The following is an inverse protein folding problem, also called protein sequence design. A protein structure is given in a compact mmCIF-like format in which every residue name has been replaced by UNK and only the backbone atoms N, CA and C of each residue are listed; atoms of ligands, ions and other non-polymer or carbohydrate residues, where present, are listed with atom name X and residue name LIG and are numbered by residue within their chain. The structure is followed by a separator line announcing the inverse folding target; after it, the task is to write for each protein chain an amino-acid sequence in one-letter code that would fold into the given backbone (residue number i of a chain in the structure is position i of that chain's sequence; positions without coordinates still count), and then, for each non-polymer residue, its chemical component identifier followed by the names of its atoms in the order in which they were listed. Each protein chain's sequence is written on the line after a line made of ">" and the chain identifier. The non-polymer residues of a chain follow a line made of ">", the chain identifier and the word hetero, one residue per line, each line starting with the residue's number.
data_IF_087638733961
#
_entry.id   IF_087638733961
#
_cell.length_a   1.000
_cell.length_b   1.000
_cell.length_c   1.000
_cell.angle_alpha   90.00
_cell.angle_beta   90.00
_cell.angle_gamma   90.00
#
_symmetry.space_group_name_H-M   'P 1'
#
loop_
_entity.id
_entity.type
_entity.pdbx_description
1 polymer ?
#
# COMPACT_ATOMS: atom_id res chain seq x y z
N UNK A 1 -5.76 56.34 -15.23
CA UNK A 1 -6.14 55.06 -14.32
C UNK A 1 -6.20 53.87 -14.63
N UNK A 2 -5.17 53.03 -14.84
CA UNK A 2 -5.22 52.02 -15.35
C UNK A 2 -6.23 50.94 -14.50
N UNK A 3 -7.28 50.69 -14.72
CA UNK A 3 -8.39 49.42 -14.35
C UNK A 3 -7.39 47.85 -14.22
N UNK A 4 -6.93 48.02 -13.02
CA UNK A 4 -6.05 46.60 -12.63
C UNK A 4 -7.53 45.56 -12.53
N UNK A 5 -7.83 44.90 -13.95
CA UNK A 5 -9.16 43.73 -14.28
C UNK A 5 -7.92 42.56 -13.19
N UNK A 6 -8.20 42.22 -12.14
CA UNK A 6 -8.46 41.19 -11.02
C UNK A 6 -8.40 39.98 -12.36
N UNK A 7 -7.46 39.54 -12.43
CA UNK A 7 -7.56 37.87 -12.81
C UNK A 7 -8.44 37.14 -11.90
N UNK A 8 -9.51 37.04 -11.81
CA UNK A 8 -10.01 36.26 -10.67
C UNK A 8 -10.10 35.02 -11.12
N UNK A 9 -9.24 33.97 -11.00
CA UNK A 9 -9.02 32.72 -10.10
C UNK A 9 -10.15 31.93 -10.94
N UNK A 10 -10.22 31.61 -11.88
CA UNK A 10 -10.86 30.92 -12.77
C UNK A 10 -10.53 29.57 -13.70
N UNK A 11 -9.16 30.03 -13.95
CA UNK A 11 -8.64 29.15 -15.44
C UNK A 11 -8.40 28.05 -14.73
N UNK A 12 -8.83 27.53 -13.57
CA UNK A 12 -9.10 26.04 -13.12
C UNK A 12 -9.61 25.09 -14.37
N UNK A 13 -9.79 25.72 -15.78
CA UNK A 13 -10.36 24.69 -16.80
C UNK A 13 -9.34 23.26 -16.28
N UNK A 14 -10.35 22.44 -15.64
CA UNK A 14 -10.32 21.24 -15.12
C UNK A 14 -9.76 19.98 -16.52
N UNK A 15 -8.48 19.94 -16.42
CA UNK A 15 -8.40 19.40 -17.75
C UNK A 15 -9.09 17.43 -17.49
N UNK A 16 -9.30 17.27 -18.75
CA UNK A 16 -10.18 16.24 -18.48
C UNK A 16 -8.92 14.56 -17.85
N UNK A 17 -7.91 14.77 -17.44
CA UNK A 17 -7.07 14.27 -16.32
C UNK A 17 -7.61 14.28 -14.94
N UNK A 18 -7.63 15.28 -14.49
CA UNK A 18 -8.31 15.73 -12.88
C UNK A 18 -10.06 15.58 -12.79
N UNK A 19 -10.33 15.83 -14.10
CA UNK A 19 -12.09 15.23 -14.12
C UNK A 19 -11.78 13.56 -13.81
N UNK A 20 -10.82 12.76 -14.47
CA UNK A 20 -10.81 11.56 -14.73
C UNK A 20 -10.62 11.02 -13.25
N UNK A 21 -9.58 11.54 -12.37
CA UNK A 21 -8.63 10.71 -11.06
C UNK A 21 -9.87 11.82 -9.85
N UNK A 22 -10.85 12.66 -10.15
CA UNK A 22 -11.26 13.12 -8.89
C UNK A 22 -12.96 12.31 -9.26
N UNK A 23 -13.26 12.10 -10.26
CA UNK A 23 -14.30 10.67 -10.81
C UNK A 23 -14.56 9.14 -9.22
N UNK A 24 -15.40 9.24 -9.14
CA UNK A 24 -15.70 8.53 -8.20
C UNK A 24 -15.16 6.65 -8.57
N UNK A 25 -14.55 6.28 -7.65
CA UNK A 25 -13.98 4.97 -8.00
C UNK A 25 -12.70 4.93 -8.70
N UNK A 26 -12.08 6.07 -9.06
CA UNK A 26 -10.95 6.41 -9.37
C UNK A 26 -9.50 6.72 -8.64
N UNK A 27 -9.77 6.54 -7.08
CA UNK A 27 -8.79 7.10 -5.75
C UNK A 27 -7.44 6.53 -5.99
N UNK A 28 -7.43 5.44 -6.83
CA UNK A 28 -6.12 4.68 -6.88
C UNK A 28 -5.10 5.18 -7.78
N UNK A 29 -5.96 5.93 -8.94
CA UNK A 29 -4.82 6.80 -9.77
C UNK A 29 -4.32 7.95 -8.76
N UNK A 30 -3.09 7.93 -9.92
CA UNK A 30 -1.93 9.04 -9.68
C UNK A 30 -2.52 9.61 -10.90
N UNK A 31 -1.85 11.36 -10.81
CA UNK A 31 -1.77 12.20 -11.79
C UNK A 31 -0.40 11.90 -12.70
N UNK A 32 -1.05 11.75 -13.88
CA UNK A 32 0.49 11.32 -14.88
C UNK A 32 1.04 12.57 -15.64
N UNK A 33 2.25 12.86 -15.81
CA UNK A 33 2.62 14.04 -15.80
C UNK A 33 2.98 13.85 -17.41
N UNK A 34 2.17 15.62 -18.06
CA UNK A 34 2.48 15.58 -19.23
C UNK A 34 3.24 15.08 -20.21
N UNK A 35 4.53 15.50 -19.64
CA UNK A 35 5.69 15.17 -20.84
C UNK A 35 5.87 13.79 -20.67
N UNK A 36 5.12 12.79 -19.88
CA UNK A 36 5.28 11.41 -19.80
C UNK A 36 4.52 10.98 -20.93
N UNK A 37 3.26 11.33 -21.00
CA UNK A 37 2.00 11.30 -22.12
C UNK A 37 2.53 11.93 -23.72
N UNK A 38 3.39 13.32 -23.78
CA UNK A 38 3.71 12.97 -24.85
C UNK A 38 4.77 12.66 -25.70
N UNK A 39 5.47 12.18 -25.17
CA UNK A 39 6.86 11.31 -25.49
C UNK A 39 6.10 9.67 -25.83
N UNK A 40 6.50 9.54 -27.04
CA UNK A 40 5.53 8.51 -28.13
C UNK A 40 6.51 7.38 -27.26
N UNK A 41 8.00 7.35 -26.97
CA UNK A 41 8.37 6.27 -26.32
C UNK A 41 7.59 5.21 -25.44
N UNK A 42 7.06 6.05 -24.61
CA UNK A 42 6.39 5.77 -23.72
C UNK A 42 4.98 5.09 -23.70
N UNK A 43 4.33 5.36 -24.91
CA UNK A 43 3.27 5.00 -25.56
C UNK A 43 3.28 3.50 -26.34
N UNK A 44 4.64 3.10 -26.29
CA UNK A 44 4.62 1.98 -27.69
C UNK A 44 4.26 0.60 -27.56
N UNK A 45 3.30 0.30 -28.55
CA UNK A 45 2.71 -0.75 -28.66
C UNK A 45 0.70 -0.31 -28.32
N UNK A 46 0.84 0.96 -27.75
CA UNK A 46 -0.69 0.82 -27.00
C UNK A 46 -1.65 1.24 -28.14
N UNK A 47 -1.16 1.64 -28.93
CA UNK A 47 -2.00 1.84 -30.41
C UNK A 47 -2.77 0.76 -31.39
N UNK A 48 -2.07 -0.49 -30.84
CA UNK A 48 -2.80 -1.52 -31.26
C UNK A 48 -3.69 -2.69 -30.26
N UNK A 49 -3.42 -1.63 -29.34
CA UNK A 49 -4.40 -2.40 -28.02
C UNK A 49 -5.93 -1.35 -27.75
N UNK A 50 -5.35 -0.20 -28.23
CA UNK A 50 -6.74 0.75 -27.80
C UNK A 50 -7.15 1.21 -29.22
N UNK A 51 -8.61 0.86 -29.55
CA UNK A 51 -9.21 1.71 -30.31
C UNK A 51 -9.39 3.53 -30.13
N UNK A 52 -9.50 3.73 -31.32
CA UNK A 52 -9.69 5.17 -31.61
C UNK A 52 -8.13 6.08 -30.94
N UNK A 53 -7.32 5.12 -30.91
CA UNK A 53 -6.53 5.41 -29.93
C UNK A 53 -5.58 7.48 -30.13
N UNK A 54 -5.44 7.51 -31.28
CA UNK A 54 -5.61 9.09 -31.57
C UNK A 54 -6.34 10.15 -30.77
N UNK A 55 -7.51 9.70 -30.79
CA UNK A 55 -9.04 10.33 -30.73
C UNK A 55 -8.66 10.18 -28.99
N UNK A 56 -8.71 9.37 -28.59
CA UNK A 56 -8.26 8.47 -27.06
C UNK A 56 -7.12 9.55 -26.81
N UNK A 57 -5.92 10.08 -27.45
CA UNK A 57 -4.98 10.37 -27.03
C UNK A 57 -5.08 11.96 -26.90
N UNK A 58 -5.58 12.53 -27.87
CA UNK A 58 -5.97 13.76 -28.04
C UNK A 58 -7.23 14.79 -26.82
N UNK A 59 -8.08 13.40 -26.78
CA UNK A 59 -8.95 13.48 -25.52
C UNK A 59 -8.20 14.12 -23.75
N UNK A 60 -7.31 12.92 -23.88
CA UNK A 60 -6.37 12.95 -22.41
C UNK A 60 -5.58 13.85 -22.78
N UNK A 61 -5.26 14.56 -23.52
CA UNK A 61 -4.13 15.52 -23.71
C UNK A 61 -5.08 16.94 -23.91
N UNK A 62 -6.61 16.71 -23.64
CA UNK A 62 -6.94 18.04 -24.11
C UNK A 62 -6.95 18.62 -25.18
N UNK A 63 -6.79 18.31 -26.28
CA UNK A 63 -6.57 18.72 -27.74
C UNK A 63 -7.60 18.11 -28.62
N UNK A 64 -8.47 17.21 -27.80
CA UNK A 64 -10.09 17.00 -28.97
C UNK A 64 -10.70 18.04 -29.23
N UNK A 65 -10.75 18.05 -30.63
CA UNK A 65 -11.44 19.12 -30.74
C UNK A 65 -12.99 18.81 -32.36
N UNK A 66 -13.30 17.21 -32.18
CA UNK A 66 -14.03 16.31 -33.10
C UNK A 66 -15.47 16.78 -32.26
N UNK A 67 -16.20 17.48 -33.88
CA UNK A 67 -17.63 17.76 -33.37
C UNK A 67 -18.13 15.94 -34.12
N UNK A 68 -18.22 15.09 -33.04
CA UNK A 68 -19.22 13.57 -33.62
C UNK A 68 -20.21 13.72 -33.17
N UNK A 69 -20.72 12.54 -33.14
CA UNK A 69 -22.05 12.18 -32.42
C UNK A 69 -22.25 11.85 -31.21
N UNK A 70 -22.87 11.93 -30.21
CA UNK A 70 -22.61 11.42 -28.39
C UNK A 70 -22.58 9.90 -28.40
N UNK A 71 -22.83 8.81 -29.69
CA UNK A 71 -22.45 7.25 -29.47
C UNK A 71 -20.76 7.32 -29.66
N UNK A 72 -20.46 7.61 -30.35
CA UNK A 72 -19.03 8.11 -31.39
C UNK A 72 -18.36 8.51 -29.85
N UNK A 73 -18.67 9.88 -29.23
CA UNK A 73 -17.90 10.16 -27.77
C UNK A 73 -17.71 9.22 -26.95
N UNK A 74 -18.80 8.70 -26.84
CA UNK A 74 -18.96 7.78 -25.60
C UNK A 74 -17.93 6.62 -25.75
N UNK A 75 -17.79 5.87 -27.38
CA UNK A 75 -16.91 5.27 -27.81
C UNK A 75 -15.22 5.88 -27.57
N UNK A 76 -14.91 7.10 -27.77
CA UNK A 76 -13.95 7.28 -27.54
C UNK A 76 -13.70 7.87 -26.60
N UNK A 77 -13.89 8.09 -25.43
CA UNK A 77 -14.11 8.19 -23.80
C UNK A 77 -14.20 7.16 -23.08
N UNK A 78 -14.55 5.86 -23.55
CA UNK A 78 -14.13 4.80 -23.33
C UNK A 78 -12.99 3.90 -23.23
N UNK A 79 -12.12 4.50 -24.52
CA UNK A 79 -11.11 4.28 -25.05
C UNK A 79 -10.00 4.96 -24.41
N UNK A 80 -10.10 6.37 -24.17
CA UNK A 80 -9.44 7.34 -23.21
C UNK A 80 -9.16 7.11 -21.93
N UNK A 81 -10.52 6.08 -21.74
CA UNK A 81 -10.11 5.38 -19.96
C UNK A 81 -9.32 4.48 -19.83
N UNK A 82 -9.71 3.59 -21.14
CA UNK A 82 -8.79 2.73 -20.96
C UNK A 82 -7.11 2.77 -21.57
N UNK A 83 -7.33 3.95 -22.38
CA UNK A 83 -5.43 3.88 -22.86
C UNK A 83 -5.22 4.85 -21.28
N UNK A 84 -5.53 5.64 -20.63
CA UNK A 84 -4.93 6.38 -19.66
C UNK A 84 -4.70 5.34 -18.41
N UNK A 85 -5.71 4.21 -18.45
CA UNK A 85 -5.09 3.56 -17.18
C UNK A 85 -3.83 2.42 -17.82
N UNK A 86 -3.95 1.92 -19.18
CA UNK A 86 -2.29 1.44 -19.40
C UNK A 86 -1.72 2.33 -19.49
N UNK A 87 -1.38 3.65 -19.71
CA UNK A 87 -0.30 4.46 -19.25
C UNK A 87 0.06 4.53 -17.92
N UNK A 88 -1.14 4.60 -17.08
CA UNK A 88 -0.69 4.71 -15.62
C UNK A 88 0.01 3.60 -15.29
N UNK A 89 -0.43 2.24 -15.69
CA UNK A 89 0.08 0.94 -15.51
C UNK A 89 1.45 0.68 -15.81
N UNK A 90 2.29 1.80 -16.79
CA UNK A 90 3.41 1.51 -16.53
C UNK A 90 4.21 3.33 -16.26
N UNK A 91 3.55 4.32 -15.62
CA UNK A 91 3.82 5.28 -15.07
C UNK A 91 3.94 5.04 -14.06
N UNK A 92 3.51 4.30 -13.42
CA UNK A 92 3.93 3.98 -11.47
C UNK A 92 5.21 2.89 -11.51
N UNK A 93 5.42 2.02 -12.55
CA UNK A 93 7.11 1.39 -12.46
C UNK A 93 7.98 2.47 -12.61
N UNK A 94 7.58 4.07 -13.22
CA UNK A 94 9.13 4.61 -13.55
C UNK A 94 9.28 5.43 -11.49
N UNK A 95 10.35 6.01 -11.47
CA UNK A 95 10.79 6.71 -10.71
C UNK A 95 9.85 7.82 -10.37
N UNK A 96 8.93 8.83 -11.00
CA UNK A 96 7.89 9.73 -10.99
C UNK A 96 7.01 9.23 -10.57
N UNK A 97 6.39 8.14 -11.28
CA UNK A 97 5.00 7.34 -10.94
C UNK A 97 5.36 7.08 -9.22
N UNK A 98 6.16 6.07 -8.92
CA UNK A 98 6.47 5.59 -7.59
C UNK A 98 6.34 6.46 -6.55
N UNK A 99 7.05 7.91 -6.76
CA UNK A 99 7.01 9.00 -5.68
C UNK A 99 5.96 9.19 -5.45
N UNK A 100 5.05 9.42 -6.31
CA UNK A 100 3.57 9.59 -6.52
C UNK A 100 2.58 8.75 -5.76
N UNK A 101 2.87 7.57 -5.89
CA UNK A 101 1.85 6.39 -5.09
C UNK A 101 2.61 5.92 -4.00
N UNK A 102 4.09 5.79 -3.66
CA UNK A 102 5.11 5.10 -2.58
C UNK A 102 5.27 6.77 -2.14
N UNK A 103 4.62 6.82 -0.51
CA UNK A 103 5.60 8.14 0.00
C UNK A 103 6.41 6.70 1.26
N UNK A 104 7.90 7.41 0.98
CA UNK A 104 8.43 5.94 1.52
C UNK A 104 9.02 6.14 2.86
N UNK A 105 8.42 7.57 3.86
CA UNK A 105 7.87 7.97 5.09
C UNK A 105 6.68 7.13 5.94
N UNK A 106 5.60 7.25 5.12
CA UNK A 106 4.54 6.31 5.42
C UNK A 106 4.42 4.81 5.19
N UNK A 107 5.55 4.11 4.75
CA UNK A 107 5.83 2.59 5.08
C UNK A 107 5.83 2.20 6.08
N UNK A 108 4.68 1.46 6.42
CA UNK A 108 4.88 0.85 7.84
C UNK A 108 5.74 -0.22 8.21
N UNK A 109 6.50 0.02 9.58
CA UNK A 109 7.74 -0.84 9.94
C UNK A 109 6.61 -2.42 9.52
N UNK A 110 6.69 -3.59 9.02
CA UNK A 110 6.57 -4.73 8.82
C UNK A 110 6.35 -5.05 10.78
N UNK A 111 5.01 -5.83 11.00
CA UNK A 111 5.04 -6.11 12.08
C UNK A 111 5.43 -7.63 12.61
N UNK A 112 6.23 -7.51 13.07
CA UNK A 112 6.72 -9.10 14.10
C UNK A 112 5.97 -9.95 14.33
N UNK A 113 4.92 -9.22 15.64
CA UNK A 113 3.22 -10.03 15.97
C UNK A 113 2.59 -10.52 15.17
N UNK A 114 2.54 -11.95 15.43
CA UNK A 114 1.90 -13.15 14.52
C UNK A 114 0.39 -13.56 15.29
N UNK A 115 -0.50 -13.22 14.66
CA UNK A 115 -1.85 -13.79 15.21
C UNK A 115 -1.74 -15.17 16.09
N UNK A 116 -1.82 -15.30 17.21
CA UNK A 116 -1.91 -16.21 17.66
C UNK A 116 -3.55 -16.87 18.23
N UNK A 117 -3.76 -17.92 17.67
CA UNK A 117 -5.11 -18.52 17.73
C UNK A 117 -5.30 -18.77 19.58
N UNK A 118 -6.07 -18.48 20.41
CA UNK A 118 -6.79 -18.73 21.86
C UNK A 118 -8.62 -19.41 21.46
N UNK A 119 -8.28 -20.32 22.44
CA UNK A 119 -9.93 -20.53 22.38
C UNK A 119 -9.94 -20.65 24.21
N UNK A 120 -10.81 -20.02 25.43
CA UNK A 120 -11.13 -19.55 26.29
C UNK A 120 -9.60 -19.85 26.93
N UNK A 121 -8.66 -19.05 26.29
CA UNK A 121 -7.27 -18.01 26.68
C UNK A 121 -6.17 -19.26 26.37
N UNK A 122 -6.72 -20.38 25.96
CA UNK A 122 -5.35 -20.68 26.00
C UNK A 122 -4.82 -21.35 24.56
N UNK A 123 -3.79 -21.28 24.29
CA UNK A 123 -3.62 -21.38 22.99
C UNK A 123 -3.22 -22.33 22.22
N UNK A 124 -3.64 -22.69 20.84
CA UNK A 124 -4.10 -24.07 20.02
C UNK A 124 -2.73 -24.95 19.73
N UNK A 125 -2.75 -25.82 20.44
CA UNK A 125 -1.77 -26.37 20.68
C UNK A 125 -0.84 -27.16 19.25
N UNK A 126 -1.78 -27.30 18.39
CA UNK A 126 -1.17 -27.84 16.94
C UNK A 126 -0.50 -26.43 16.03
N UNK A 127 -1.16 -25.42 16.14
CA UNK A 127 -0.73 -23.87 15.94
C UNK A 127 0.65 -23.68 16.84
N UNK A 128 0.67 -23.66 18.32
CA UNK A 128 1.88 -23.42 18.93
C UNK A 128 2.69 -24.17 18.20
N UNK A 129 3.29 -25.49 18.13
CA UNK A 129 4.13 -26.53 17.50
C UNK A 129 4.39 -25.47 16.34
N UNK A 130 3.63 -25.26 15.03
CA UNK A 130 4.29 -24.28 14.42
C UNK A 130 4.81 -22.67 14.25
N UNK A 131 3.89 -22.36 15.48
CA UNK A 131 4.82 -20.66 15.24
C UNK A 131 6.03 -21.23 15.94
N UNK A 132 6.48 -21.89 17.12
CA UNK A 132 7.40 -22.16 17.76
C UNK A 132 8.64 -22.11 16.60
N UNK A 133 8.92 -23.04 15.78
CA UNK A 133 9.26 -23.63 14.76
C UNK A 133 9.46 -22.30 13.06
N UNK A 134 8.46 -21.72 13.35
CA UNK A 134 8.61 -20.59 12.49
C UNK A 134 9.33 -19.25 13.58
N UNK A 135 9.37 -18.78 14.09
CA UNK A 135 9.81 -18.02 15.41
C UNK A 135 11.04 -18.27 15.33
N UNK A 136 11.26 -19.53 15.44
CA UNK A 136 13.35 -20.00 15.67
C UNK A 136 13.79 -20.05 14.40
N UNK A 137 13.31 -19.83 13.13
CA UNK A 137 13.42 -19.91 11.93
C UNK A 137 13.57 -18.22 11.69
N UNK A 138 12.87 -17.47 12.14
CA UNK A 138 12.65 -16.05 12.05
C UNK A 138 14.25 -15.38 12.50
N UNK A 139 14.35 -15.87 13.93
CA UNK A 139 15.44 -15.33 15.19
C UNK A 139 17.08 -16.13 14.19
N UNK A 140 16.88 -17.39 13.88
CA UNK A 140 17.91 -17.81 13.44
C UNK A 140 18.32 -16.31 11.87
N UNK A 141 17.51 -16.65 10.95
CA UNK A 141 17.46 -15.38 10.17
C UNK A 141 17.67 -13.95 10.91
N UNK A 142 17.20 -13.22 11.44
CA UNK A 142 17.51 -12.33 11.98
C UNK A 142 19.14 -11.98 12.57
N UNK A 143 19.37 -13.23 12.98
CA UNK A 143 20.98 -13.15 13.72
C UNK A 143 22.09 -13.67 12.89
N UNK A 144 21.40 -13.86 11.40
CA UNK A 144 22.44 -14.17 10.38
C UNK A 144 22.17 -12.71 9.53
N UNK A 145 21.39 -11.79 9.36
CA UNK A 145 21.36 -10.32 9.08
C UNK A 145 22.49 -9.70 9.78
N UNK A 146 22.28 -9.23 11.07
CA UNK A 146 22.49 -9.07 11.96
C UNK A 146 24.04 -9.36 11.91
N UNK A 147 24.87 -10.28 12.13
CA UNK A 147 26.28 -10.72 11.40
C UNK A 147 26.94 -9.95 10.01
N UNK A 148 25.46 -9.91 9.40
CA UNK A 148 26.37 -8.98 8.24
C UNK A 148 26.08 -7.65 8.24
N UNK A 149 26.20 -7.14 9.35
CA UNK A 149 25.53 -5.00 9.66
C UNK A 149 24.46 -4.63 9.17
N UNK A 150 23.36 -6.18 8.80
CA UNK A 150 22.22 -5.88 7.49
C UNK A 150 21.24 -5.15 8.81
N UNK A 151 20.37 -4.39 8.90
CA UNK A 151 19.23 -3.18 9.66
C UNK A 151 18.30 -4.04 9.13
N UNK A 152 17.35 -4.74 10.45
CA UNK A 152 16.20 -5.41 9.96
C UNK A 152 15.17 -4.30 10.46
N UNK A 153 14.47 -3.68 9.94
CA UNK A 153 13.36 -2.32 10.00
C UNK A 153 12.14 -3.10 10.74
N UNK A 154 12.00 -4.27 11.61
CA UNK A 154 10.68 -4.78 12.03
C UNK A 154 10.69 -4.07 13.52
N UNK A 155 9.17 -3.68 13.78
CA UNK A 155 8.78 -2.86 14.69
C UNK A 155 8.89 -3.91 16.35
N UNK A 156 9.50 -3.95 17.17
CA UNK A 156 9.93 -4.18 18.17
C UNK A 156 8.93 -3.53 19.48
N UNK A 157 7.76 -4.31 19.75
CA UNK A 157 6.91 -3.71 20.97
C UNK A 157 7.33 -4.19 22.24
N UNK A 158 8.31 -5.30 22.10
CA UNK A 158 8.38 -5.86 23.11
C UNK A 158 9.07 -5.31 24.89
N UNK A 159 9.05 -4.00 24.42
CA UNK A 159 9.51 -3.03 25.89
C UNK A 159 7.88 -3.11 27.17
N UNK A 160 7.11 -3.43 26.64
CA UNK A 160 5.68 -3.10 27.52
C UNK A 160 5.09 -4.58 28.31
N UNK A 161 6.08 -5.16 28.39
CA UNK A 161 5.75 -6.79 28.63
C UNK A 161 6.43 -6.98 29.90
N UNK A 162 7.21 -6.44 30.30
CA UNK A 162 8.01 -6.61 31.29
C UNK A 162 7.77 -6.34 32.90
N UNK A 163 6.46 -5.77 33.11
CA UNK A 163 5.99 -5.64 33.57
C UNK A 163 5.14 -6.77 34.96
N UNK A 164 4.85 -7.59 34.35
CA UNK A 164 4.02 -8.78 34.94
C UNK A 164 4.64 -9.78 35.42
N UNK A 165 6.26 -10.13 35.64
CA UNK A 165 6.29 -11.18 36.48
C UNK A 165 7.08 -10.56 38.16
N UNK A 166 6.42 -10.22 38.68
CA UNK A 166 6.89 -10.23 40.31
C UNK A 166 5.88 -10.51 40.96
N UNK A 167 5.08 -11.69 40.84
CA UNK A 167 4.28 -12.22 41.92
C UNK A 167 5.24 -13.22 43.17
N UNK A 168 5.80 -13.19 43.55
CA UNK A 168 6.16 -14.64 44.58
C UNK A 168 5.43 -15.18 45.25
N UNK A 169 5.29 -16.26 44.59
CA UNK A 169 4.41 -17.43 45.26
C UNK A 169 5.38 -18.10 46.60
N UNK A 170 5.53 -17.77 47.58
CA UNK A 170 6.08 -18.40 48.95
C UNK A 170 5.33 -19.32 49.12
N UNK A 171 5.58 -20.88 49.04
CA UNK A 171 5.33 -21.83 49.40
C UNK A 171 5.72 -21.92 50.85
N UNK A 172 4.67 -21.96 52.03
CA UNK A 172 4.79 -21.95 53.30
C UNK A 172 4.27 -23.61 53.61
N UNK A 173 5.84 -24.45 53.88
CA UNK A 173 5.29 -25.78 54.04
C UNK A 173 5.12 -25.66 55.76
N UNK A 174 3.54 -26.09 55.91
CA UNK A 174 3.40 -26.77 57.19
C UNK A 174 3.27 -28.05 57.24
N UNK A 175 4.29 -28.86 58.49
CA UNK A 175 4.58 -29.90 58.38
C UNK A 175 3.21 -30.11 59.52
N UNK A 176 2.38 -31.52 59.14
CA UNK A 176 1.85 -32.02 60.35
C UNK A 176 2.59 -32.97 60.53
N UNK A 177 1.83 -33.70 61.99
CA UNK A 177 2.66 -33.69 63.22
C UNK A 177 2.82 -35.62 63.02
N UNK A 178 1.96 -36.47 62.00
CA UNK A 178 1.87 -37.73 61.65
C UNK A 178 2.22 -38.58 60.61
N UNK A 179 3.70 -38.24 59.68
CA UNK A 179 4.69 -38.46 58.83
C UNK A 179 4.04 -40.01 58.21
N UNK A 180 2.89 -39.80 57.68
CA UNK A 180 2.24 -40.82 56.54
C UNK A 180 1.86 -39.90 54.94
N UNK A 181 2.65 -39.81 53.97
CA UNK A 181 2.44 -39.78 52.88
C UNK A 181 1.53 -40.31 52.10
N UNK A 182 0.31 -39.92 51.68
CA UNK A 182 -0.83 -40.15 50.98
C UNK A 182 0.07 -39.68 49.61
N UNK A 183 -0.65 -40.60 48.41
CA UNK A 183 -0.30 -40.51 46.71
C UNK A 183 -1.16 -38.88 46.50
N UNK A 184 -0.23 -38.26 45.82
CA UNK A 184 -1.08 -38.15 44.17
C UNK A 184 0.11 -37.86 43.39
#
# INVERSE_FOLDING_TARGET
>A
MEDFVSESDSDYTSYWRDWFISSRGNEYFCEIDEDYLTDRFNLTGLNTEVQYYQYALDLVTDVFDLDCDDDMRETIEKSARHLYGLVHARYIVTTRGLQKMVYPTLVPAKSIERYVPRVYGFKVHASAALIRWQNQKKDDMRRRLRKMDVEVGFRDDNMDDLEEESGDARVTVVQDATGQNAMA
#
